data_IF_657277361093
#
_entry.id   IF_657277361093
#
_cell.length_a   1.000
_cell.length_b   1.000
_cell.length_c   1.000
_cell.angle_alpha   90.00
_cell.angle_beta   90.00
_cell.angle_gamma   90.00
#
_symmetry.space_group_name_H-M   'P 1'
#
loop_
_entity.id
_entity.type
_entity.pdbx_description
1 polymer ?
#
# COMPACT_ATOMS: atom_id res chain seq x y z
N UNK A 1 -16.95 -15.99 2.63
CA UNK A 1 -17.10 -15.23 1.37
C UNK A 1 -16.66 -13.70 1.57
N UNK A 2 -15.35 -13.48 1.70
CA UNK A 2 -14.83 -12.37 1.94
C UNK A 2 -15.62 -11.41 0.79
N UNK A 3 -16.06 -10.22 0.99
CA UNK A 3 -16.49 -9.41 0.20
C UNK A 3 -15.32 -8.59 -0.09
N UNK A 4 -15.11 -8.25 -1.63
CA UNK A 4 -14.02 -7.31 -1.70
C UNK A 4 -14.56 -6.60 -2.95
N UNK A 5 -14.60 -5.19 -2.13
CA UNK A 5 -15.12 -4.16 -2.34
C UNK A 5 -14.06 -3.26 -2.77
N UNK A 6 -14.04 -2.06 -3.68
CA UNK A 6 -13.21 -1.18 -3.55
C UNK A 6 -13.04 -0.02 -2.15
N UNK A 7 -13.83 0.24 -1.56
CA UNK A 7 -14.22 0.73 -0.42
C UNK A 7 -12.77 0.20 0.63
N UNK A 8 -12.94 -0.81 0.53
CA UNK A 8 -12.07 -1.88 1.47
C UNK A 8 -10.56 -2.03 1.30
N UNK A 9 -10.16 -1.92 -0.39
CA UNK A 9 -9.01 -1.76 -0.96
C UNK A 9 -8.39 -0.48 -0.33
N UNK A 10 -9.36 0.29 -0.77
CA UNK A 10 -8.89 2.59 -0.33
C UNK A 10 -8.47 2.59 1.39
N UNK A 11 -9.76 1.75 2.10
CA UNK A 11 -9.59 1.94 3.34
C UNK A 11 -8.48 1.31 3.77
N UNK A 12 -7.94 -0.36 3.77
CA UNK A 12 -7.06 -0.77 3.75
C UNK A 12 -5.65 0.35 3.21
N UNK A 13 -5.41 0.42 2.63
CA UNK A 13 -4.18 1.14 1.55
C UNK A 13 -4.07 2.74 2.82
N UNK A 14 -5.22 3.53 2.84
CA UNK A 14 -4.88 4.70 3.39
C UNK A 14 -4.85 4.10 4.81
N UNK A 15 -4.99 3.05 6.14
CA UNK A 15 -4.22 2.79 6.93
C UNK A 15 -2.96 2.11 6.93
N UNK A 16 -2.61 1.61 5.52
CA UNK A 16 -0.93 0.84 5.87
C UNK A 16 -0.02 2.09 5.58
N UNK A 17 -0.27 3.18 4.48
CA UNK A 17 0.44 4.03 3.93
C UNK A 17 1.04 5.00 5.70
N UNK A 18 -0.05 5.07 6.43
CA UNK A 18 0.31 5.75 7.85
C UNK A 18 0.92 5.37 8.80
N UNK A 19 1.72 3.84 8.56
CA UNK A 19 2.46 3.43 9.46
C UNK A 19 3.70 3.58 8.74
N UNK A 20 4.94 3.94 9.49
CA UNK A 20 6.46 4.06 8.88
C UNK A 20 6.98 3.35 8.49
N UNK A 21 7.50 2.72 7.13
CA UNK A 21 8.32 1.65 6.33
C UNK A 21 9.44 1.87 6.04
N UNK A 22 9.73 3.30 5.88
CA UNK A 22 10.69 3.73 5.30
C UNK A 22 12.22 3.26 5.76
N UNK A 23 12.73 2.76 4.27
CA UNK A 23 14.14 2.25 4.61
C UNK A 23 15.23 2.90 4.67
N UNK A 24 16.34 2.65 5.12
CA UNK A 24 17.69 3.23 4.60
C UNK A 24 18.36 2.79 4.38
N UNK A 25 19.41 3.02 2.85
CA UNK A 25 20.27 2.62 2.42
C UNK A 25 21.55 2.54 2.54
N UNK A 26 21.86 3.06 4.11
CA UNK A 26 23.01 3.18 5.05
C UNK A 26 23.16 1.84 5.77
N UNK A 27 21.89 1.20 5.97
CA UNK A 27 21.99 0.17 7.01
C UNK A 27 22.21 -1.31 6.22
N UNK A 28 23.20 -2.05 7.34
CA UNK A 28 23.30 -3.13 6.81
C UNK A 28 22.72 -4.46 7.22
N UNK A 29 21.34 -4.53 7.62
CA UNK A 29 20.71 -5.07 8.55
C UNK A 29 19.56 -5.49 7.09
N UNK A 30 18.63 -6.26 7.59
CA UNK A 30 17.53 -6.94 7.02
C UNK A 30 16.71 -7.50 8.17
N UNK A 31 15.63 -6.85 7.78
CA UNK A 31 14.85 -5.66 7.00
C UNK A 31 16.41 -4.15 7.40
N UNK A 32 16.20 -3.32 6.58
CA UNK A 32 16.85 -2.16 6.98
C UNK A 32 16.58 -1.15 7.56
N UNK A 33 15.00 -1.09 8.41
CA UNK A 33 14.83 -0.52 9.14
C UNK A 33 13.98 -1.04 10.25
N UNK A 34 13.99 -1.93 11.23
CA UNK A 34 12.72 -2.64 11.97
C UNK A 34 11.58 -1.64 12.51
N UNK A 35 10.83 -0.55 11.49
CA UNK A 35 9.74 0.00 11.53
C UNK A 35 9.15 -0.85 10.24
N UNK A 36 9.82 -1.01 9.74
CA UNK A 36 9.25 -2.10 9.10
C UNK A 36 8.47 -2.81 9.15
N UNK A 37 8.61 -3.64 10.05
CA UNK A 37 8.02 -5.12 10.68
C UNK A 37 6.81 -4.63 11.53
N UNK A 38 6.55 -3.13 11.55
CA UNK A 38 5.19 -2.78 12.12
C UNK A 38 4.20 -3.11 11.23
N UNK A 39 4.25 -3.04 9.64
CA UNK A 39 3.04 -2.83 9.00
C UNK A 39 3.25 -4.69 8.88
N UNK A 40 4.09 -5.29 8.89
CA UNK A 40 4.16 -6.61 8.81
C UNK A 40 3.49 -7.46 9.53
N UNK A 41 3.49 -6.67 10.56
CA UNK A 41 2.41 -7.55 12.33
C UNK A 41 1.56 -7.05 11.64
N UNK A 42 1.00 -6.09 11.34
CA UNK A 42 -0.40 -5.58 11.02
C UNK A 42 -0.93 -6.83 10.03
N UNK A 43 0.02 -7.11 8.89
CA UNK A 43 -0.23 -7.74 8.18
C UNK A 43 -1.02 -9.05 8.40
N UNK A 44 0.23 -9.44 9.13
CA UNK A 44 -0.04 -10.75 9.96
C UNK A 44 -1.60 -11.15 10.23
N UNK A 45 -1.56 -10.11 10.99
CA UNK A 45 -3.14 -10.19 12.18
C UNK A 45 -4.37 -10.62 11.10
N UNK A 46 -4.20 -9.25 9.76
CA UNK A 46 -5.21 -9.21 9.32
C UNK A 46 -5.42 -10.68 8.56
N UNK A 47 -4.51 -11.16 7.92
CA UNK A 47 -4.37 -12.40 7.10
C UNK A 47 -5.12 -13.23 7.77
N UNK A 48 -4.69 -13.53 9.36
CA UNK A 48 -5.53 -14.40 10.55
C UNK A 48 -6.91 -14.23 10.31
N UNK A 49 -6.76 -12.89 10.40
CA UNK A 49 -8.50 -12.40 11.07
C UNK A 49 -9.52 -12.66 9.69
N UNK A 50 -8.79 -12.74 8.37
CA UNK A 50 -9.31 -12.80 7.46
C UNK A 50 -9.75 -14.84 7.15
N UNK A 51 -9.28 -15.76 8.04
CA UNK A 51 -9.35 -16.80 8.30
C UNK A 51 -8.68 -17.44 7.32
N UNK A 52 -7.35 -17.07 7.07
CA UNK A 52 -5.96 -18.12 6.40
C UNK A 52 -5.56 -18.41 7.31
N UNK A 53 -5.54 -19.74 7.27
CA UNK A 53 -5.07 -20.72 8.43
C UNK A 53 -3.21 -21.13 7.93
N UNK A 54 -3.25 -21.12 7.23
CA UNK A 54 -1.53 -20.76 6.92
C UNK A 54 -1.18 -19.71 6.35
N UNK A 55 -0.66 -18.59 7.24
CA UNK A 55 -0.01 -16.96 7.76
C UNK A 55 1.11 -17.76 8.45
N UNK A 56 2.29 -17.49 8.20
CA UNK A 56 3.60 -17.39 8.77
C UNK A 56 4.46 -16.06 8.43
N UNK A 57 5.45 -15.76 9.80
CA UNK A 57 6.41 -14.75 9.32
C UNK A 57 7.69 -15.12 9.80
N UNK A 58 8.36 -14.46 8.92
CA UNK A 58 10.11 -15.10 9.21
C UNK A 58 10.63 -13.37 10.17
N UNK A 59 11.93 -13.89 11.09
CA UNK A 59 12.50 -13.26 11.60
C UNK A 59 12.96 -11.56 10.86
N UNK A 60 12.70 -11.73 9.26
CA UNK A 60 13.34 -10.53 8.31
C UNK A 60 12.29 -9.79 8.62
N UNK A 61 10.63 -10.33 8.73
CA UNK A 61 9.71 -9.25 8.76
C UNK A 61 8.69 -9.82 7.30
N UNK A 62 9.22 -10.90 6.62
CA UNK A 62 8.15 -11.49 5.41
C UNK A 62 7.41 -11.41 5.97
N UNK A 63 5.92 -11.52 5.51
CA UNK A 63 4.48 -12.49 5.43
C UNK A 63 4.34 -13.44 4.58
N UNK A 64 4.12 -14.72 4.60
CA UNK A 64 3.93 -15.47 4.10
C UNK A 64 2.18 -16.21 3.78
N UNK A 65 1.42 -16.24 3.06
CA UNK A 65 0.20 -17.10 2.84
C UNK A 65 -0.16 -17.54 2.19
N UNK A 66 -0.77 -18.84 2.34
CA UNK A 66 -1.34 -20.00 1.19
C UNK A 66 -2.53 -19.70 1.62
N UNK A 67 -3.26 -19.73 -0.44
CA UNK A 67 -4.99 -20.25 0.01
C UNK A 67 -4.51 -21.02 -0.88
N UNK A 68 -5.00 -22.40 -0.22
CA UNK A 68 -5.41 -23.65 -1.16
C UNK A 68 -6.29 -23.52 -2.27
N UNK A 69 -6.03 -24.67 -2.72
CA UNK A 69 -7.12 -24.76 -4.16
C UNK A 69 -8.45 -24.91 -3.80
N UNK A 70 -9.38 -24.49 -4.82
CA UNK A 70 -10.82 -24.56 -4.35
C UNK A 70 -11.36 -25.47 -5.92
N UNK A 71 -10.09 -26.29 -6.49
CA UNK A 71 -10.47 -27.01 -7.66
C UNK A 71 -10.34 -28.31 -7.70
N UNK A 72 -10.92 -29.29 -8.21
CA UNK A 72 -10.49 -30.96 -8.27
C UNK A 72 -9.57 -30.93 -9.47
N UNK A 73 -9.31 -30.20 -10.33
CA UNK A 73 -8.38 -30.39 -10.97
C UNK A 73 -7.18 -30.70 -10.56
N UNK A 74 -6.32 -31.45 -11.22
CA UNK A 74 -5.14 -31.88 -11.45
C UNK A 74 -3.90 -31.20 -12.16
N UNK A 75 -2.90 -30.74 -11.66
CA UNK A 75 -1.75 -30.39 -12.41
C UNK A 75 -2.02 -28.73 -12.58
N UNK A 76 -2.98 -27.71 -11.54
CA UNK A 76 -3.09 -26.41 -11.41
C UNK A 76 -1.90 -25.93 -11.19
N UNK A 77 -1.26 -24.67 -11.39
CA UNK A 77 0.00 -24.23 -11.33
C UNK A 77 -0.03 -23.36 -10.16
N UNK A 78 0.68 -23.44 -9.27
CA UNK A 78 1.28 -21.89 -8.31
C UNK A 78 1.12 -21.33 -8.37
N UNK A 79 0.07 -19.97 -8.35
CA UNK A 79 0.27 -18.31 -8.45
C UNK A 79 1.11 -17.79 -7.11
N UNK A 80 1.91 -16.93 -7.53
CA UNK A 80 2.52 -16.17 -6.64
C UNK A 80 2.16 -15.11 -6.40
N UNK A 81 1.43 -13.59 -5.59
CA UNK A 81 1.77 -12.72 -5.40
C UNK A 81 2.70 -11.90 -4.91
N UNK A 82 3.71 -11.07 -5.32
CA UNK A 82 4.58 -10.23 -4.08
C UNK A 82 4.50 -8.47 -4.15
N UNK A 83 3.97 -8.26 -3.23
CA UNK A 83 4.58 -6.94 -2.50
C UNK A 83 5.62 -6.88 -1.50
N UNK A 84 6.35 -5.57 -1.66
CA UNK A 84 6.65 -4.91 -0.72
C UNK A 84 6.61 -4.08 0.12
N UNK A 85 6.75 -4.17 1.24
CA UNK A 85 6.00 -2.86 2.56
C UNK A 85 7.22 -1.72 2.74
N UNK A 86 7.97 -1.86 2.43
CA UNK A 86 9.14 -0.46 2.47
C UNK A 86 8.84 0.24 1.68
N UNK A 87 9.52 1.55 1.85
CA UNK A 87 8.96 2.81 0.94
C UNK A 87 10.81 3.46 0.60
N UNK A 88 10.92 4.02 0.02
CA UNK A 88 11.77 4.68 -0.71
C UNK A 88 12.46 6.05 0.47
N UNK A 89 13.44 5.95 0.66
CA UNK A 89 14.22 7.01 1.66
C UNK A 89 14.19 8.80 1.11
N UNK A 90 14.04 8.28 -0.21
CA UNK A 90 14.49 10.30 -0.79
C UNK A 90 13.03 11.00 -0.53
N UNK A 91 11.95 10.58 0.31
CA UNK A 91 11.00 11.66 0.73
C UNK A 91 10.53 11.12 2.54
N UNK A 92 9.94 11.77 3.20
CA UNK A 92 9.54 10.90 4.55
C UNK A 92 8.35 10.06 4.27
N UNK A 93 8.02 9.18 4.94
CA UNK A 93 7.37 8.74 5.28
C UNK A 93 6.45 8.48 6.67
N UNK A 94 7.25 9.33 7.41
CA UNK A 94 6.25 9.48 8.79
C UNK A 94 5.40 10.42 8.90
N UNK A 95 4.38 10.23 9.73
CA UNK A 95 3.31 10.69 10.07
C UNK A 95 2.36 11.25 8.69
N UNK A 96 2.36 9.99 7.25
CA UNK A 96 1.59 10.57 6.15
C UNK A 96 -0.10 10.47 6.24
N UNK A 97 -0.73 11.63 5.51
CA UNK A 97 -1.71 12.00 5.92
C UNK A 97 -2.36 11.48 4.50
N UNK A 98 -3.02 10.54 4.42
CA UNK A 98 -3.70 10.04 3.15
C UNK A 98 -5.30 10.67 2.97
N UNK A 99 -5.50 11.57 1.69
CA UNK A 99 -6.67 12.30 1.78
C UNK A 99 -7.57 11.60 0.65
N UNK A 100 -8.76 11.02 1.05
CA UNK A 100 -9.49 10.38 -0.36
C UNK A 100 -10.08 11.49 -1.43
N UNK A 101 -10.11 11.84 -2.47
CA UNK A 101 -10.80 12.54 -3.51
C UNK A 101 -11.79 11.38 -4.10
N UNK A 102 -13.34 11.35 -3.38
CA UNK A 102 -13.66 10.36 -4.23
C UNK A 102 -14.01 10.48 -5.49
N UNK A 103 -14.38 11.61 -5.98
CA UNK A 103 -14.77 11.86 -7.36
C UNK A 103 -13.72 13.37 -7.99
N UNK A 104 -12.94 12.41 -8.77
CA UNK A 104 -12.25 13.16 -9.44
C UNK A 104 -12.80 14.40 -10.92
N UNK A 105 -12.79 15.47 -10.33
CA UNK A 105 -13.43 16.43 -11.59
C UNK A 105 -12.83 17.40 -12.86
N UNK A 106 -11.22 16.61 -12.96
CA UNK A 106 -10.29 16.76 -14.05
C UNK A 106 -9.62 18.47 -13.16
N UNK A 107 -10.04 19.10 -12.36
CA UNK A 107 -9.68 20.00 -11.51
C UNK A 107 -7.89 19.70 -11.02
N UNK A 108 -6.68 20.93 -10.94
CA UNK A 108 -6.18 20.27 -10.60
C UNK A 108 -5.95 20.29 -9.13
N UNK A 109 -5.72 19.10 -8.47
CA UNK A 109 -5.95 18.91 -6.84
C UNK A 109 -4.15 19.53 -6.17
N UNK A 110 -4.47 21.04 -5.60
CA UNK A 110 -3.44 21.41 -4.85
C UNK A 110 -3.31 20.92 -3.15
N UNK A 111 -1.77 20.32 -3.08
CA UNK A 111 -1.77 19.41 -1.83
C UNK A 111 -2.09 20.41 -0.67
N UNK A 112 -2.45 20.77 0.42
CA UNK A 112 -3.28 21.22 1.73
C UNK A 112 -1.87 21.82 2.75
N UNK A 113 -0.78 20.77 2.86
CA UNK A 113 0.20 21.10 3.71
C UNK A 113 1.45 21.93 2.77
N UNK A 114 1.33 21.77 1.42
CA UNK A 114 2.54 22.06 0.58
C UNK A 114 2.04 22.67 -0.96
N UNK A 115 1.18 23.94 -0.76
CA UNK A 115 0.66 24.48 -2.23
C UNK A 115 1.29 24.59 -2.93
N UNK A 116 2.78 24.36 -3.33
CA UNK A 116 3.25 24.46 -4.07
C UNK A 116 3.53 22.56 -5.04
N UNK A 117 2.78 21.81 -3.80
CA UNK A 117 2.59 20.62 -4.76
C UNK A 117 1.20 20.67 -5.12
N UNK A 118 1.13 20.38 -7.01
CA UNK A 118 0.20 20.51 -7.61
C UNK A 118 -0.56 19.06 -8.30
N UNK A 119 -1.03 18.26 -8.25
CA UNK A 119 -1.39 17.14 -8.88
C UNK A 119 -1.84 17.85 -10.17
N UNK A 120 -1.90 18.14 -11.47
CA UNK A 120 -2.61 18.33 -12.66
C UNK A 120 -2.35 17.43 -14.08
N UNK A 121 -3.28 17.71 -14.66
CA UNK A 121 -2.99 16.91 -16.04
C UNK A 121 -1.98 17.11 -16.77
N UNK A 122 -1.43 18.54 -16.59
CA UNK A 122 0.11 18.65 -17.88
C UNK A 122 0.66 18.25 -17.05
N UNK A 123 0.92 17.91 -16.17
CA UNK A 123 2.43 17.42 -15.33
C UNK A 123 1.60 15.63 -15.12
N UNK A 124 0.90 15.12 -14.93
CA UNK A 124 0.62 13.81 -15.06
C UNK A 124 -0.87 13.09 -15.73
N UNK A 125 -0.32 13.09 -17.08
CA UNK A 125 -1.77 12.65 -18.05
C UNK A 125 -2.36 11.41 -17.71
N UNK A 126 -2.10 10.88 -16.85
CA UNK A 126 -3.11 9.60 -16.52
C UNK A 126 -4.34 10.35 -15.61
N UNK A 127 -3.98 11.50 -15.03
CA UNK A 127 -5.44 11.85 -14.38
C UNK A 127 -6.58 12.11 -15.41
N UNK A 128 -6.08 12.24 -16.79
CA UNK A 128 -7.49 12.71 -17.81
C UNK A 128 -8.09 11.02 -17.39
N UNK A 129 -7.73 10.01 -17.52
CA UNK A 129 -8.41 8.73 -17.69
C UNK A 129 -9.14 8.46 -16.35
N UNK A 130 -9.45 9.31 -15.34
CA UNK A 130 -9.86 9.02 -13.86
C UNK A 130 -10.47 10.01 -13.34
N UNK A 131 -11.23 10.72 -14.27
CA UNK A 131 -12.67 11.36 -14.00
C UNK A 131 -13.13 10.96 -13.96
N UNK A 132 -13.93 11.28 -12.52
CA UNK A 132 -15.31 10.36 -11.62
C UNK A 132 -14.76 9.22 -10.83
N UNK A 133 -13.22 9.13 -11.01
CA UNK A 133 -12.58 7.71 -9.66
C UNK A 133 -12.17 8.33 -8.67
N UNK A 134 -12.04 7.55 -7.91
CA UNK A 134 -11.76 7.94 -6.24
C UNK A 134 -9.85 8.24 -6.61
N UNK A 135 -9.57 9.25 -6.42
CA UNK A 135 -7.75 9.53 -6.43
C UNK A 135 -7.61 9.38 -5.06
N UNK A 136 -6.27 8.61 -4.23
CA UNK A 136 -5.57 9.11 -2.92
C UNK A 136 -4.05 9.91 -3.12
N UNK A 137 -4.04 10.97 -2.44
CA UNK A 137 -2.77 11.91 -2.30
C UNK A 137 -2.56 11.84 -0.59
N UNK A 138 -1.32 12.24 -0.54
CA UNK A 138 -0.67 12.71 0.41
C UNK A 138 -0.99 13.81 0.61
N UNK A 139 -0.62 14.89 2.12
CA UNK A 139 -0.90 15.83 2.27
C UNK A 139 0.16 17.29 1.42
N UNK A 140 1.14 16.77 1.20
CA UNK A 140 2.12 17.71 0.57
C UNK A 140 3.61 17.54 1.18
N UNK A 141 3.69 17.05 2.48
CA UNK A 141 5.12 17.18 2.95
C UNK A 141 5.81 15.57 2.93
N UNK A 142 4.61 14.69 2.44
CA UNK A 142 5.30 12.87 2.51
C UNK A 142 5.22 12.51 1.45
N UNK A 143 5.61 11.60 1.34
CA UNK A 143 5.45 10.46 0.07
C UNK A 143 3.93 9.93 0.57
N UNK A 144 3.47 9.56 0.01
CA UNK A 144 2.21 8.55 -0.06
C UNK A 144 2.56 7.00 0.09
N UNK A 145 3.45 6.35 -0.50
CA UNK A 145 3.91 5.43 0.08
C UNK A 145 2.86 4.11 -1.10
N UNK A 146 2.16 4.90 -2.17
CA UNK A 146 1.57 4.06 -3.26
C UNK A 146 2.57 2.68 -3.46
N UNK A 147 3.80 3.01 -4.09
CA UNK A 147 4.78 1.80 -3.89
C UNK A 147 5.55 1.09 -2.99
N UNK A 148 4.87 0.31 -2.22
CA UNK A 148 4.28 -0.74 -3.00
C UNK A 148 3.10 -0.84 -2.04
N UNK A 149 2.70 -0.27 -1.49
CA UNK A 149 1.52 -0.47 -0.90
C UNK A 149 0.46 -0.59 -1.02
N UNK A 150 -0.16 -0.46 -1.92
CA UNK A 150 -1.37 -0.50 -2.87
C UNK A 150 -1.61 -1.89 -3.56
N UNK A 151 -0.41 -2.45 -3.39
CA UNK A 151 -0.02 -3.27 -4.10
C UNK A 151 -0.58 -4.91 -2.79
N UNK A 152 0.03 -4.48 -1.89
CA UNK A 152 -0.18 -4.86 -0.36
C UNK A 152 -1.36 -4.77 -0.20
N UNK A 153 -2.49 -3.66 -0.48
CA UNK A 153 -3.96 -3.20 -0.28
C UNK A 153 -5.01 -4.49 -0.92
#
# INVERSE_FOLDING_TARGET
>A
MVSISPDNVAERFMRYVKIDTQSDPTSNTHPTTEKQKDLSKLLFNELRAMGIADVETDEFGYVYATLPSNSDKKNIPVICFCAHVDTAPDCSGYQVKPILHRYYDGNDIVLPDDASQVLSMSKSPYLKEHINHGIITASGLTLLGADDKSGVA
#
